data_IF_544718598771
#
_entry.id   IF_544718598771
#
_cell.length_a   1.000
_cell.length_b   1.000
_cell.length_c   1.000
_cell.angle_alpha   90.00
_cell.angle_beta   90.00
_cell.angle_gamma   90.00
#
_symmetry.space_group_name_H-M   'P 1'
#
loop_
_entity.id
_entity.type
_entity.pdbx_description
1 polymer ?
#
# COMPACT_ATOMS: atom_id res chain seq x y z
N UNK A 1 5.49 -4.34 -22.15
CA UNK A 1 4.52 -3.18 -21.55
C UNK A 1 4.85 -2.89 -20.18
N UNK A 2 4.93 -1.92 -19.72
CA UNK A 2 5.66 -1.81 -17.88
C UNK A 2 4.28 -1.85 -17.46
N UNK A 3 3.53 -3.01 -17.09
CA UNK A 3 2.31 -3.09 -16.67
C UNK A 3 2.26 -2.04 -15.50
N UNK A 4 1.86 -0.44 -15.44
CA UNK A 4 1.78 -0.10 -14.23
C UNK A 4 1.11 -0.42 -12.81
N UNK A 5 1.64 -0.45 -11.89
CA UNK A 5 0.76 -1.37 -10.81
C UNK A 5 -0.31 -0.23 -9.80
N UNK A 6 -1.39 -0.91 -9.86
CA UNK A 6 -2.56 0.35 -8.94
C UNK A 6 -1.55 0.58 -7.55
N UNK A 7 -1.82 2.37 -7.04
CA UNK A 7 -1.00 2.58 -6.13
C UNK A 7 -2.24 2.62 -4.58
N UNK A 8 -1.54 1.98 -3.91
CA UNK A 8 -2.57 1.95 -2.30
C UNK A 8 -1.38 2.89 -1.48
N UNK A 9 -2.68 3.86 -0.34
CA UNK A 9 -1.86 4.45 0.34
C UNK A 9 -2.83 3.34 1.37
N UNK A 10 -1.29 2.42 2.55
CA UNK A 10 -1.12 2.09 4.16
C UNK A 10 -1.26 3.00 4.81
N UNK A 11 -2.00 3.14 5.83
CA UNK A 11 -2.40 3.59 6.85
C UNK A 11 -2.28 3.05 8.17
N UNK A 12 -1.75 3.77 9.11
CA UNK A 12 -0.90 3.12 10.34
C UNK A 12 -1.45 3.79 11.48
N UNK A 13 -1.57 2.71 12.85
CA UNK A 13 -2.09 2.90 13.43
C UNK A 13 -1.74 4.52 14.34
N UNK A 14 -0.25 4.56 14.15
CA UNK A 14 0.69 6.05 14.82
C UNK A 14 -0.04 7.00 14.13
N UNK A 15 -1.00 7.59 13.09
CA UNK A 15 -1.71 8.63 12.32
C UNK A 15 -0.60 8.61 10.74
N UNK A 16 0.81 7.69 10.85
CA UNK A 16 1.33 7.95 9.47
C UNK A 16 0.83 7.16 8.23
N UNK A 17 1.16 7.09 6.98
CA UNK A 17 0.89 6.46 6.13
C UNK A 17 2.12 6.60 5.10
N UNK A 18 2.06 5.46 4.08
CA UNK A 18 2.61 5.43 2.74
C UNK A 18 1.98 4.70 1.73
N UNK A 19 2.53 5.32 0.59
CA UNK A 19 2.09 4.79 -0.45
C UNK A 19 3.12 3.80 -1.48
N UNK A 20 2.16 2.54 -1.81
CA UNK A 20 2.90 1.48 -2.27
C UNK A 20 2.56 0.86 -3.55
N UNK A 21 2.86 1.03 -4.34
CA UNK A 21 2.74 0.32 -6.05
C UNK A 21 2.79 -1.18 -5.85
N UNK A 22 1.67 -1.87 -5.94
CA UNK A 22 1.37 -2.67 -5.84
C UNK A 22 0.35 -3.67 -6.42
N UNK A 23 0.18 -4.84 -6.84
CA UNK A 23 -1.03 -5.98 -8.08
C UNK A 23 -2.15 -5.72 -7.15
N UNK A 24 -2.10 -5.68 -6.02
CA UNK A 24 -3.51 -5.73 -4.83
C UNK A 24 -3.15 -5.26 -3.42
N UNK A 25 -4.01 -4.87 -2.67
CA UNK A 25 -3.75 -4.24 -0.88
C UNK A 25 -3.06 -5.09 -0.34
N UNK A 26 -3.24 -6.66 -0.66
CA UNK A 26 -2.89 -7.27 0.43
C UNK A 26 -1.07 -7.38 0.22
N UNK A 27 -0.83 -7.52 -0.72
CA UNK A 27 0.93 -7.22 -1.26
C UNK A 27 1.65 -6.00 -0.68
N UNK A 28 0.55 -4.63 -0.55
CA UNK A 28 0.71 -3.18 -0.13
C UNK A 28 1.21 -3.50 0.99
N UNK A 29 0.28 -4.32 2.04
CA UNK A 29 0.51 -4.56 3.70
C UNK A 29 1.35 -5.26 3.85
N UNK A 30 1.68 -6.29 3.45
CA UNK A 30 3.27 -7.22 2.98
C UNK A 30 4.36 -6.51 3.43
N UNK A 31 4.37 -5.43 2.15
CA UNK A 31 5.42 -4.77 1.81
C UNK A 31 5.34 -3.46 2.62
N UNK A 32 4.48 -3.13 3.08
CA UNK A 32 3.89 -1.45 4.30
C UNK A 32 4.80 -1.87 5.52
N UNK A 33 4.42 -3.13 6.51
CA UNK A 33 4.80 -4.22 7.59
C UNK A 33 6.84 -4.38 7.31
N UNK A 34 7.00 -4.94 6.32
CA UNK A 34 8.50 -5.29 6.17
C UNK A 34 8.94 -3.81 6.26
N UNK A 35 8.90 -2.80 5.69
CA UNK A 35 9.37 -1.41 5.28
C UNK A 35 9.22 -0.92 7.27
N UNK A 36 8.10 -1.25 7.70
CA UNK A 36 7.86 -0.38 8.79
C UNK A 36 7.61 -1.87 10.36
N UNK A 37 8.76 -2.52 10.13
CA UNK A 37 8.24 -3.47 11.66
C UNK A 37 8.04 -3.16 12.56
N UNK A 38 6.92 -3.86 13.18
CA UNK A 38 6.10 -3.25 14.22
C UNK A 38 5.26 -2.01 14.43
N UNK A 39 4.65 -2.01 13.25
CA UNK A 39 3.69 -0.82 12.87
C UNK A 39 2.71 -1.60 12.15
N UNK A 40 1.54 -1.26 13.28
CA UNK A 40 0.11 -1.78 12.71
C UNK A 40 -0.87 -0.89 11.63
N UNK A 41 -1.03 -1.60 10.53
CA UNK A 41 -1.76 -1.45 9.49
C UNK A 41 -3.60 -0.87 10.25
N UNK A 42 -4.12 0.05 9.79
CA UNK A 42 -5.14 0.57 10.52
C UNK A 42 -6.40 0.20 9.10
N UNK A 43 -5.62 0.68 8.41
CA UNK A 43 -6.49 0.87 6.91
C UNK A 43 -5.71 0.70 5.43
N UNK A 44 -6.35 0.31 4.17
CA UNK A 44 -5.41 0.72 3.04
C UNK A 44 -6.51 1.03 2.18
N UNK A 45 -5.99 1.99 1.10
CA UNK A 45 -7.01 2.63 0.19
C UNK A 45 -6.12 2.73 -1.30
N UNK A 46 -6.99 2.72 -2.26
CA UNK A 46 -6.44 2.67 -3.67
C UNK A 46 -6.62 3.92 -3.96
N UNK A 47 -5.57 4.56 -4.55
CA UNK A 47 -5.37 6.11 -4.90
C UNK A 47 -5.26 6.15 -6.10
N UNK A 48 -4.74 5.11 -7.17
CA UNK A 48 -4.31 5.42 -8.21
C UNK A 48 -4.61 4.17 -8.52
N UNK A 49 -5.80 4.17 -9.87
CA UNK A 49 -6.35 2.18 -10.30
C UNK A 49 -5.61 3.04 -11.55
N UNK A 50 -4.75 1.56 -12.20
CA UNK A 50 -4.48 1.72 -13.04
C UNK A 50 -5.20 1.26 -14.82
N UNK A 51 -5.91 2.19 -15.28
CA UNK A 51 -6.82 1.63 -16.20
C UNK A 51 -5.97 1.43 -17.50
N UNK A 52 -6.41 -0.35 -17.91
CA UNK A 52 -6.11 -0.89 -19.04
C UNK A 52 -6.98 -0.26 -19.80
#
# INVERSE_FOLDING_TARGET
>A
MTETLPTFRVHFHDGTSMDIEAGNSLIAEARARKERPGSFVKKIKLVREVRS
#
